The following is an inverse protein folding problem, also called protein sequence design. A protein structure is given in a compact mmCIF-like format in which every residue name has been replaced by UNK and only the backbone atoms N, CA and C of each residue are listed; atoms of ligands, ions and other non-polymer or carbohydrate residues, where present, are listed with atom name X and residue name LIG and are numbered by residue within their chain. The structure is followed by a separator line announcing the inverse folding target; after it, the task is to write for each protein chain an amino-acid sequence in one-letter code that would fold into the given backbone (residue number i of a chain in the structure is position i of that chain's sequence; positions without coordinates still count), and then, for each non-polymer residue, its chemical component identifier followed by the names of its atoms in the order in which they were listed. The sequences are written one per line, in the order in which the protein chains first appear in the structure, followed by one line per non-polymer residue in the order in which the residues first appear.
data_IF_416401074680
#
_entry.id   IF_416401074680
#
_cell.length_a   1.000
_cell.length_b   1.000
_cell.length_c   1.000
_cell.angle_alpha   90.00
_cell.angle_beta   90.00
_cell.angle_gamma   90.00
#
_symmetry.space_group_name_H-M   'P 1'
#
loop_
_entity.id
_entity.type
_entity.pdbx_description
1 polymer ?
#
# COMPACT_ATOMS: atom_id res chain seq x y z
N UNK A 1 6.64 1.10 18.49
CA UNK A 1 8.04 1.82 18.04
C UNK A 1 8.94 1.71 18.30
N UNK A 2 8.91 2.35 18.91
CA UNK A 2 10.64 2.57 19.79
C UNK A 2 11.65 1.54 19.89
N UNK A 3 10.69 0.15 20.60
CA UNK A 3 11.47 -1.14 20.77
C UNK A 3 12.41 -1.81 19.77
N UNK A 4 11.53 -1.85 18.66
CA UNK A 4 12.05 -1.95 17.87
C UNK A 4 13.28 -1.42 16.74
N UNK A 5 13.12 0.11 16.93
CA UNK A 5 14.45 1.00 16.02
C UNK A 5 15.56 0.66 17.62
N UNK A 6 15.37 0.61 18.53
CA UNK A 6 16.66 0.25 19.34
C UNK A 6 17.25 -0.83 18.80
N UNK A 7 16.32 -2.13 18.91
CA UNK A 7 16.69 -3.41 18.59
C UNK A 7 17.45 -3.41 16.68
N UNK A 8 17.06 -2.54 16.17
CA UNK A 8 17.60 -2.54 14.89
C UNK A 8 18.74 -1.66 14.93
N UNK A 9 18.70 -0.72 15.65
CA UNK A 9 20.52 -0.40 16.21
C UNK A 9 21.16 -0.85 16.65
N UNK A 10 21.17 -1.65 17.31
CA UNK A 10 21.68 -2.71 17.85
C UNK A 10 22.59 -3.97 17.03
N UNK A 11 21.72 -4.38 16.28
CA UNK A 11 22.03 -4.84 15.30
C UNK A 11 22.54 -4.60 14.07
N UNK A 12 22.17 -3.14 13.71
CA UNK A 12 23.09 -2.27 12.64
C UNK A 12 24.49 -2.02 13.29
N UNK A 13 24.95 -1.70 14.70
CA UNK A 13 26.14 -1.67 15.09
C UNK A 13 27.20 -3.05 15.34
N UNK A 14 26.47 -4.17 15.06
CA UNK A 14 27.05 -5.09 15.00
C UNK A 14 27.16 -6.16 13.51
N UNK A 15 26.25 -5.63 12.70
CA UNK A 15 26.70 -6.19 11.25
C UNK A 15 26.86 -5.25 9.96
N UNK A 16 26.60 -3.97 10.82
CA UNK A 16 27.16 -2.70 9.27
C UNK A 16 27.90 -3.06 8.91
N UNK A 17 29.18 -3.42 9.22
CA UNK A 17 30.41 -3.54 8.34
C UNK A 17 30.17 -4.97 7.11
N UNK A 18 29.77 -5.75 7.68
CA UNK A 18 29.17 -7.05 6.88
C UNK A 18 28.23 -7.02 6.21
N UNK A 19 27.23 -6.53 5.95
CA UNK A 19 25.82 -5.79 5.50
C UNK A 19 26.30 -5.14 4.09
N UNK A 20 27.02 -3.82 4.64
CA UNK A 20 27.25 -2.38 4.02
C UNK A 20 28.37 -3.22 3.00
N UNK A 21 29.26 -4.15 2.87
CA UNK A 21 30.22 -4.89 1.68
C UNK A 21 29.68 -5.67 1.03
N UNK A 22 28.41 -6.37 1.52
CA UNK A 22 27.75 -7.40 0.85
C UNK A 22 27.30 -7.34 -0.46
N UNK A 23 27.34 -7.84 -1.67
CA UNK A 23 27.24 -8.11 -3.01
C UNK A 23 25.56 -7.44 -3.03
N UNK A 24 24.67 -8.31 -2.24
CA UNK A 24 23.53 -7.67 -1.96
C UNK A 24 22.67 -6.27 -1.53
N UNK A 25 23.15 -6.12 -0.74
CA UNK A 25 23.32 -4.55 -0.44
C UNK A 25 24.05 -3.78 -1.94
N UNK A 26 24.93 -3.93 -2.09
CA UNK A 26 26.14 -3.21 -3.32
C UNK A 26 24.90 -3.23 -4.35
N UNK A 27 24.07 -4.27 -4.51
CA UNK A 27 23.16 -4.33 -5.72
C UNK A 27 21.77 -3.65 -5.64
N UNK A 28 21.38 -3.88 -4.52
CA UNK A 28 20.26 -2.97 -3.69
C UNK A 28 20.55 -1.48 -4.04
N UNK A 29 22.12 -1.28 -3.92
CA UNK A 29 21.96 0.49 -3.68
C UNK A 29 22.91 0.79 -5.08
N UNK A 30 22.91 0.40 -6.15
CA UNK A 30 23.47 0.42 -7.61
C UNK A 30 21.97 1.47 -8.45
N UNK A 31 21.05 1.13 -7.78
CA UNK A 31 19.57 1.41 -7.98
C UNK A 31 19.26 2.73 -6.99
N UNK A 32 20.19 3.20 -5.97
CA UNK A 32 20.09 4.50 -5.36
C UNK A 32 20.90 4.95 -4.97
N UNK A 33 22.50 4.89 -5.38
CA UNK A 33 23.58 5.47 -5.53
C UNK A 33 23.95 6.48 -3.72
N UNK A 34 23.95 5.55 -2.54
CA UNK A 34 24.28 5.72 -1.29
C UNK A 34 25.78 7.26 -1.73
N UNK A 35 26.73 6.77 -2.51
CA UNK A 35 27.99 7.27 -2.40
C UNK A 35 28.08 8.47 -3.18
N UNK A 36 26.83 8.94 -3.73
CA UNK A 36 26.57 10.20 -4.28
C UNK A 36 25.45 11.23 -3.26
N UNK A 37 25.20 10.43 -2.45
CA UNK A 37 24.67 10.94 -1.11
C UNK A 37 25.20 11.50 -0.15
N UNK A 38 26.25 10.52 0.39
CA UNK A 38 27.03 10.50 1.89
C UNK A 38 28.03 9.88 1.50
N UNK A 39 29.36 10.89 1.38
CA UNK A 39 31.27 10.63 2.22
C UNK A 39 30.92 9.77 3.15
N UNK A 40 31.80 8.73 3.77
CA UNK A 40 32.12 8.30 4.73
C UNK A 40 32.82 9.40 5.79
N UNK A 41 33.05 10.58 5.72
CA UNK A 41 33.84 11.54 6.19
C UNK A 41 32.47 12.37 7.08
N UNK A 42 31.54 12.33 6.26
CA UNK A 42 30.44 13.11 6.78
C UNK A 42 30.11 12.49 8.02
N UNK A 43 29.47 14.05 8.90
CA UNK A 43 28.88 13.77 10.01
C UNK A 43 27.66 13.31 10.61
N UNK A 44 27.14 12.79 9.02
CA UNK A 44 25.84 12.04 9.12
C UNK A 44 26.09 9.99 8.65
N UNK A 45 27.16 10.16 8.19
CA UNK A 45 27.36 8.94 7.70
C UNK A 45 26.48 7.61 7.99
N UNK A 46 27.25 7.40 9.56
CA UNK A 46 26.47 6.50 10.11
C UNK A 46 24.77 6.49 9.99
N UNK A 47 24.27 7.81 10.49
CA UNK A 47 22.76 7.70 10.68
C UNK A 47 22.25 7.39 9.06
N UNK A 48 22.64 7.97 8.20
CA UNK A 48 22.25 7.46 7.01
C UNK A 48 22.50 6.02 6.66
N UNK A 49 23.15 5.14 6.84
CA UNK A 49 23.87 4.49 6.07
C UNK A 49 22.54 3.15 7.05
N UNK A 50 22.38 3.97 8.46
CA UNK A 50 21.40 3.22 9.31
C UNK A 50 19.92 3.27 8.52
N UNK A 51 19.79 4.56 7.82
CA UNK A 51 17.88 4.29 7.51
C UNK A 51 18.19 3.51 6.21
N UNK A 52 19.24 3.35 5.14
CA UNK A 52 19.32 2.46 4.16
C UNK A 52 19.52 1.02 4.26
N UNK A 53 20.09 0.91 5.81
CA UNK A 53 20.17 -0.49 6.13
C UNK A 53 18.67 -1.03 6.57
N UNK A 54 17.73 -0.05 7.40
CA UNK A 54 16.41 -0.44 7.35
C UNK A 54 15.86 -1.04 5.85
N UNK A 55 15.98 0.02 5.39
CA UNK A 55 15.31 -0.14 3.92
C UNK A 55 15.61 -1.03 2.93
N UNK A 56 16.97 -1.36 3.38
CA UNK A 56 17.54 -2.95 2.60
C UNK A 56 16.95 -4.08 3.14
N UNK A 57 16.82 -4.00 4.25
CA UNK A 57 16.07 -4.91 5.49
C UNK A 57 14.49 -4.85 5.07
N UNK A 58 14.16 -4.17 4.80
CA UNK A 58 12.45 -4.03 4.29
C UNK A 58 12.19 -4.66 2.74
N UNK A 59 13.09 -4.31 2.05
CA UNK A 59 13.14 -4.53 0.63
C UNK A 59 13.09 -6.52 0.55
N UNK A 60 14.87 -6.76 1.45
CA UNK A 60 14.28 -8.59 1.29
C UNK A 60 12.91 -8.97 2.05
N UNK A 61 13.12 -8.80 3.06
CA UNK A 61 11.53 -9.34 3.87
C UNK A 61 10.22 -9.11 2.97
N UNK A 62 10.15 -7.91 2.23
CA UNK A 62 9.00 -7.47 1.11
C UNK A 62 9.14 -8.75 0.43
N UNK A 63 10.35 -8.83 -0.72
CA UNK A 63 10.37 -9.73 -1.58
C UNK A 63 10.69 -11.13 -1.56
N UNK A 64 10.73 -11.69 -0.22
CA UNK A 64 10.96 -12.87 0.46
C UNK A 64 9.21 -13.20 0.28
N UNK A 65 8.60 -12.75 1.47
CA UNK A 65 7.13 -12.71 1.25
C UNK A 65 5.93 -12.61 -0.22
N UNK A 66 6.34 -11.50 -0.92
CA UNK A 66 5.74 -11.93 -2.15
C UNK A 66 6.18 -12.77 -2.89
N UNK A 67 7.19 -13.17 -2.97
CA UNK A 67 8.35 -14.46 -3.51
C UNK A 67 7.08 -15.84 -3.18
N UNK A 68 6.99 -15.52 -1.87
CA UNK A 68 6.52 -16.97 -1.37
C UNK A 68 5.17 -16.80 -1.36
N UNK A 69 4.17 -15.09 -1.49
CA UNK A 69 2.89 -15.43 -1.80
C UNK A 69 2.66 -15.93 -3.15
N UNK A 70 3.33 -15.46 -4.25
CA UNK A 70 3.00 -15.81 -5.62
C UNK A 70 3.70 -17.37 -5.69
N UNK A 71 4.11 -18.20 -5.20
CA UNK A 71 4.33 -19.51 -4.97
C UNK A 71 3.08 -19.77 -4.70
N UNK A 72 2.27 -19.84 -3.97
CA UNK A 72 1.22 -20.46 -3.22
C UNK A 72 0.27 -19.99 -3.96
N UNK A 73 0.45 -18.58 -4.94
CA UNK A 73 -0.56 -18.61 -5.53
C UNK A 73 -1.80 -17.59 -5.30
N UNK A 74 -1.02 -16.63 -4.29
CA UNK A 74 -1.89 -15.68 -3.43
C UNK A 74 -1.20 -14.38 -4.22
N UNK A 75 -2.41 -13.39 -4.46
CA UNK A 75 -2.14 -12.07 -4.63
C UNK A 75 -1.64 -10.66 -3.83
N UNK A 76 -0.63 -10.66 -3.69
CA UNK A 76 -0.22 -8.88 -3.12
C UNK A 76 -1.19 -8.06 -3.29
N UNK A 77 -2.11 -7.39 -3.13
CA UNK A 77 -2.62 -6.31 -3.40
C UNK A 77 -2.08 -4.93 -2.48
N UNK A 78 -1.06 -4.00 -3.40
CA UNK A 78 -0.45 -3.04 -2.11
C UNK A 78 -1.67 -2.07 -2.71
N UNK A 79 -1.82 -1.27 -1.27
CA UNK A 79 -2.67 0.10 -1.40
C UNK A 79 -1.82 1.31 -0.93
N UNK A 80 -2.04 2.15 -2.55
CA UNK A 80 -1.64 3.41 -2.54
C UNK A 80 -2.32 4.57 -2.43
N UNK A 81 -1.40 5.20 -1.08
CA UNK A 81 -2.66 6.50 -0.44
C UNK A 81 -2.67 7.50 -1.82
N UNK A 82 -3.65 8.29 -1.62
CA UNK A 82 -3.73 9.22 -3.03
C UNK A 82 -2.87 10.62 -2.45
N UNK A 83 -2.58 10.99 -1.24
CA UNK A 83 -2.05 11.94 -0.57
C UNK A 83 -0.37 11.55 0.06
N UNK A 84 0.11 12.75 0.15
CA UNK A 84 1.30 12.40 0.97
C UNK A 84 1.36 13.74 2.33
N UNK A 85 2.03 12.76 3.05
CA UNK A 85 1.86 14.20 4.05
C UNK A 85 3.35 15.41 4.13
N UNK A 86 2.48 16.63 4.34
CA UNK A 86 3.08 18.20 4.33
C UNK A 86 4.28 17.85 4.60
N UNK A 87 5.08 17.45 5.40
CA UNK A 87 6.17 17.21 6.24
C UNK A 87 6.83 15.91 5.61
N UNK A 88 6.59 15.24 4.83
CA UNK A 88 6.96 13.88 4.38
C UNK A 88 8.38 14.35 3.50
N UNK A 89 8.71 13.26 2.92
CA UNK A 89 10.19 13.50 2.12
C UNK A 89 10.18 13.69 0.46
N UNK A 90 8.95 13.52 0.19
CA UNK A 90 8.57 13.90 -0.60
C UNK A 90 7.95 15.40 -1.20
N UNK A 91 7.23 15.77 0.05
CA UNK A 91 7.12 17.48 0.03
C UNK A 91 8.26 18.14 0.16
N UNK A 92 9.01 17.76 0.68
CA UNK A 92 10.51 18.14 1.08
C UNK A 92 11.33 18.39 -0.58
N UNK A 93 11.62 17.40 -1.20
CA UNK A 93 12.46 17.00 -2.28
C UNK A 93 11.61 17.31 -3.63
N UNK A 94 10.94 17.33 -3.09
CA UNK A 94 9.89 17.65 -4.91
C UNK A 94 8.80 18.52 -4.52
N UNK A 95 8.86 19.61 -4.10
CA UNK A 95 8.19 20.75 -3.61
C UNK A 95 7.11 21.87 -4.29
N UNK A 96 8.02 21.32 -5.55
CA UNK A 96 7.01 22.10 -6.88
C UNK A 96 6.26 21.23 -7.41
N UNK A 97 5.93 19.92 -6.94
CA UNK A 97 5.00 18.76 -7.71
C UNK A 97 3.07 19.54 -6.64
N UNK A 98 3.62 20.01 -5.46
CA UNK A 98 2.57 20.42 -4.77
C UNK A 98 2.47 21.86 -4.33
N UNK A 99 0.92 21.96 -4.38
CA UNK A 99 0.38 23.02 -3.64
C UNK A 99 0.58 23.44 -2.15
N UNK A 100 1.75 23.66 -1.58
CA UNK A 100 1.55 23.81 -0.27
C UNK A 100 0.89 24.64 0.49
N UNK A 101 0.41 25.40 0.20
CA UNK A 101 -1.08 26.50 0.09
C UNK A 101 -2.32 25.71 0.48
N UNK A 102 -2.23 24.74 0.25
CA UNK A 102 -3.70 24.16 0.04
C UNK A 102 -3.79 23.23 0.80
N UNK A 103 -5.28 22.79 0.82
CA UNK A 103 -4.93 20.98 1.84
C UNK A 103 -6.29 20.23 0.73
N UNK A 104 -5.94 18.83 0.89
CA UNK A 104 -7.16 17.79 0.24
C UNK A 104 -7.94 17.11 1.62
N UNK A 105 -9.13 17.13 1.09
CA UNK A 105 -10.32 16.84 1.79
C UNK A 105 -11.68 16.38 0.88
N UNK A 106 -12.77 16.19 1.65
CA UNK A 106 -13.64 16.07 0.41
C UNK A 106 -14.62 17.07 1.19
N UNK A 107 -15.65 17.17 0.15
CA UNK A 107 -16.92 18.49 0.57
C UNK A 107 -18.06 17.60 1.61
N UNK A 108 -18.54 18.50 2.56
CA UNK A 108 -19.89 17.89 3.27
C UNK A 108 -20.49 17.12 2.27
N UNK A 109 -21.09 16.04 3.05
CA UNK A 109 -22.02 15.24 2.32
C UNK A 109 -23.16 14.66 3.59
N UNK A 110 -23.80 14.43 3.25
CA UNK A 110 -24.97 13.30 4.02
C UNK A 110 -24.90 12.45 5.46
N UNK A 111 -23.13 12.17 5.41
CA UNK A 111 -23.08 11.49 6.68
C UNK A 111 -21.85 12.90 7.61
N UNK A 112 -21.38 13.83 6.37
CA UNK A 112 -20.70 14.80 7.07
C UNK A 112 -20.97 15.67 6.71
N UNK A 113 -21.78 16.93 7.33
CA UNK A 113 -22.03 18.34 6.94
C UNK A 113 -21.15 18.97 7.15
N UNK A 114 -20.18 19.24 7.55
CA UNK A 114 -18.97 19.74 7.73
C UNK A 114 -17.90 19.37 6.54
N UNK A 115 -18.00 18.03 5.86
CA UNK A 115 -17.05 17.45 4.88
C UNK A 115 -15.57 17.28 5.74
N UNK A 116 -14.54 16.65 5.04
CA UNK A 116 -13.35 16.27 5.72
C UNK A 116 -11.72 17.08 5.10
N UNK A 117 -11.29 17.25 5.97
CA UNK A 117 -9.96 18.27 5.79
C UNK A 117 -8.88 17.14 6.02
N UNK A 118 -8.13 16.52 5.45
CA UNK A 118 -7.28 15.52 5.33
C UNK A 118 -5.76 15.76 5.54
N UNK A 119 -5.61 17.52 5.20
CA UNK A 119 -4.38 18.22 5.71
C UNK A 119 -3.22 17.52 4.28
N UNK A 120 -3.60 16.77 3.64
CA UNK A 120 -2.38 16.93 2.77
C UNK A 120 -2.59 17.93 1.60
N UNK A 121 -1.55 18.22 1.03
CA UNK A 121 -1.11 19.32 -0.02
C UNK A 121 -1.65 18.89 -1.36
N UNK A 122 -2.53 19.67 -2.30
CA UNK A 122 -2.99 19.13 -3.44
C UNK A 122 -1.73 19.36 -4.63
N UNK A 123 -1.78 18.84 -5.40
CA UNK A 123 -0.92 18.37 -6.69
C UNK A 123 -0.89 19.46 -7.39
N UNK A 124 0.18 19.76 -7.85
CA UNK A 124 0.32 20.76 -8.92
C UNK A 124 0.76 19.80 -10.23
N UNK A 125 -1.04 19.40 -11.04
CA UNK A 125 -0.64 18.64 -12.04
C UNK A 125 -0.12 19.56 -13.07
N UNK A 126 0.05 21.07 -13.57
CA UNK A 126 0.82 21.29 -14.12
C UNK A 126 1.90 21.12 -14.43
N UNK A 127 2.26 21.09 -13.26
CA UNK A 127 4.33 21.46 -12.79
C UNK A 127 4.47 19.46 -13.49
N UNK A 128 3.75 18.85 -12.78
CA UNK A 128 4.20 16.94 -13.00
C UNK A 128 3.71 16.65 -14.86
N UNK A 129 2.84 17.33 -15.38
CA UNK A 129 2.74 17.09 -16.49
C UNK A 129 4.17 17.34 -17.27
N UNK A 130 4.59 18.22 -17.09
CA UNK A 130 5.66 18.71 -17.92
C UNK A 130 6.65 17.45 -18.17
N UNK A 131 7.09 16.91 -17.21
CA UNK A 131 8.01 15.45 -17.19
C UNK A 131 7.03 13.82 -17.78
N UNK A 132 5.91 14.26 -17.92
CA UNK A 132 4.99 13.07 -18.21
C UNK A 132 4.34 12.44 -16.97
N UNK A 133 4.38 13.00 -15.95
CA UNK A 133 4.06 12.69 -14.38
C UNK A 133 5.11 11.47 -13.75
N UNK A 134 6.59 11.98 -14.14
CA UNK A 134 7.67 10.90 -13.61
C UNK A 134 7.65 10.90 -12.48
N UNK A 135 7.45 11.51 -11.50
CA UNK A 135 7.31 11.26 -9.52
C UNK A 135 5.69 10.35 -9.50
N UNK A 136 4.79 10.15 -10.07
CA UNK A 136 3.73 9.19 -10.01
C UNK A 136 3.86 7.91 -10.62
N UNK A 137 4.62 8.00 -12.54
CA UNK A 137 5.34 6.78 -12.63
C UNK A 137 6.20 5.89 -11.67
N UNK A 138 7.13 6.42 -11.05
CA UNK A 138 8.13 6.39 -10.27
C UNK A 138 7.30 5.27 -9.08
N UNK A 139 6.39 5.90 -8.37
CA UNK A 139 5.63 5.66 -7.48
C UNK A 139 5.04 4.22 -7.88
N UNK A 140 4.36 4.14 -8.90
CA UNK A 140 4.06 2.76 -9.50
C UNK A 140 4.96 2.17 -9.96
N UNK A 141 6.07 2.06 -9.81
CA UNK A 141 7.48 1.41 -10.35
C UNK A 141 7.92 0.26 -8.86
N UNK A 142 7.09 0.32 -7.62
CA UNK A 142 7.21 -0.47 -6.46
C UNK A 142 6.19 -1.99 -6.82
N UNK A 143 5.77 -1.65 -8.11
CA UNK A 143 5.17 -3.69 -8.52
C UNK A 143 6.04 -4.50 -8.26
N UNK A 144 7.35 -4.15 -8.33
CA UNK A 144 8.46 -5.17 -7.53
C UNK A 144 7.02 -5.94 -6.49
N UNK A 145 7.09 -5.60 -5.56
CA UNK A 145 6.48 -6.35 -4.42
C UNK A 145 5.20 -6.84 -4.76
N UNK A 146 4.38 -5.97 -4.99
CA UNK A 146 2.51 -6.07 -5.15
C UNK A 146 2.08 -6.24 -6.97
N UNK A 147 1.25 -7.22 -7.14
CA UNK A 147 0.89 -7.99 -8.17
C UNK A 147 -0.03 -6.87 -8.78
N UNK A 148 -0.84 -6.02 -7.88
CA UNK A 148 -1.89 -5.43 -8.09
C UNK A 148 -2.28 -3.80 -7.01
N UNK A 149 -2.90 -2.68 -7.44
CA UNK A 149 -3.12 -1.69 -6.87
C UNK A 149 -4.21 -1.22 -6.36
N UNK A 150 -4.68 -0.75 -4.96
CA UNK A 150 -5.87 -0.29 -4.90
C UNK A 150 -5.47 1.36 -5.04
N UNK A 151 -5.55 2.11 -5.78
CA UNK A 151 -5.22 3.51 -5.49
C UNK A 151 -6.50 4.14 -4.90
N UNK A 152 -6.16 4.55 -3.75
CA UNK A 152 -6.70 5.08 -2.84
C UNK A 152 -7.50 6.56 -3.42
N UNK A 153 -8.75 7.10 -3.24
CA UNK A 153 -9.49 8.08 -3.57
C UNK A 153 -9.09 7.90 -5.18
N UNK A 154 -9.45 7.58 -5.95
CA UNK A 154 -8.85 7.90 -7.40
C UNK A 154 -9.65 8.84 -8.54
N UNK A 155 -11.10 9.11 -7.71
CA UNK A 155 -11.81 10.48 -7.79
C UNK A 155 -10.85 11.87 -7.91
N UNK A 156 -9.87 11.57 -6.63
CA UNK A 156 -8.83 13.21 -7.00
C UNK A 156 -7.95 12.88 -8.21
N UNK A 157 -8.43 12.19 -9.12
CA UNK A 157 -7.50 12.35 -10.44
C UNK A 157 -8.48 12.74 -11.60
N UNK A 158 -9.48 12.40 -11.16
CA UNK A 158 -10.60 13.35 -12.14
C UNK A 158 -10.67 14.51 -11.91
N UNK A 159 -10.35 15.61 -12.70
CA UNK A 159 -10.79 17.36 -12.77
C UNK A 159 -11.38 18.08 -11.61
N UNK A 160 -10.41 18.72 -11.06
CA UNK A 160 -10.25 20.01 -10.69
C UNK A 160 -10.73 19.88 -9.45
N UNK A 161 -10.24 18.39 -8.45
CA UNK A 161 -10.38 18.61 -7.13
C UNK A 161 -11.92 18.87 -6.40
N UNK A 162 -12.95 18.57 -7.10
CA UNK A 162 -14.18 18.99 -6.78
C UNK A 162 -14.79 17.45 -7.25
N UNK A 163 -15.01 16.92 -6.01
CA UNK A 163 -15.57 15.65 -5.86
C UNK A 163 -16.26 15.34 -6.99
N UNK A 164 -16.94 15.17 -8.43
CA UNK A 164 -17.75 13.96 -8.91
C UNK A 164 -18.98 13.63 -8.04
N UNK A 165 -20.02 13.33 -7.99
CA UNK A 165 -20.69 12.42 -7.33
C UNK A 165 -20.59 11.31 -7.24
N UNK A 166 -20.63 10.22 -6.22
CA UNK A 166 -20.32 8.89 -6.21
C UNK A 166 -21.41 8.90 -7.33
N UNK A 167 -20.86 7.61 -8.41
CA UNK A 167 -22.08 7.36 -9.67
C UNK A 167 -23.13 6.19 -8.62
N UNK A 168 -24.37 6.44 -8.99
CA UNK A 168 -25.69 6.06 -8.23
C UNK A 168 -25.58 4.79 -8.78
N UNK A 169 -26.48 3.90 -8.19
CA UNK A 169 -26.70 2.46 -8.77
C UNK A 169 -26.81 2.35 -10.16
N UNK A 170 -27.70 3.32 -10.50
CA UNK A 170 -28.52 3.54 -11.81
C UNK A 170 -26.91 3.44 -12.90
N UNK A 171 -26.73 4.69 -12.82
CA UNK A 171 -25.51 4.55 -13.62
C UNK A 171 -24.51 3.39 -13.64
N UNK A 172 -24.58 2.30 -12.83
CA UNK A 172 -23.57 1.53 -12.74
C UNK A 172 -24.24 0.14 -13.39
N UNK A 173 -25.47 -0.07 -13.23
CA UNK A 173 -26.34 -0.67 -13.87
C UNK A 173 -26.65 -0.52 -15.53
N UNK A 174 -26.23 0.79 -16.09
CA UNK A 174 -26.21 0.98 -16.86
C UNK A 174 -25.16 1.26 -18.27
N UNK A 175 -23.53 0.36 -17.38
CA UNK A 175 -22.80 0.34 -17.85
C UNK A 175 -22.63 -1.44 -17.63
N UNK A 176 -23.54 -2.10 -17.07
CA UNK A 176 -23.35 -3.52 -17.53
C UNK A 176 -23.13 -4.04 -16.16
N UNK A 177 -22.80 -3.36 -14.84
CA UNK A 177 -22.31 -3.84 -13.75
C UNK A 177 -23.27 -3.93 -12.63
N UNK A 178 -24.32 -4.94 -12.75
CA UNK A 178 -25.61 -5.04 -12.21
C UNK A 178 -25.38 -5.83 -11.01
N UNK A 179 -24.34 -6.74 -10.33
CA UNK A 179 -24.26 -7.60 -9.36
C UNK A 179 -23.22 -6.66 -8.10
N UNK A 180 -23.78 -5.68 -7.63
CA UNK A 180 -22.58 -5.27 -6.45
C UNK A 180 -22.23 -6.18 -5.45
N UNK A 181 -23.34 -6.43 -4.54
CA UNK A 181 -23.70 -7.80 -3.69
C UNK A 181 -22.00 -8.47 -3.86
N UNK A 182 -22.17 -9.10 -5.34
CA UNK A 182 -20.83 -10.09 -5.79
C UNK A 182 -19.59 -9.34 -5.23
N UNK A 183 -19.94 -8.05 -6.08
CA UNK A 183 -18.68 -7.24 -6.30
C UNK A 183 -18.08 -6.48 -4.83
N UNK A 184 -18.68 -6.19 -3.57
CA UNK A 184 -18.74 -5.52 -2.50
C UNK A 184 -18.67 -6.68 -1.57
N UNK A 185 -19.18 -7.65 -1.30
CA UNK A 185 -19.03 -8.58 -0.42
C UNK A 185 -18.08 -9.70 -0.79
N UNK A 186 -17.10 -10.56 -0.02
CA UNK A 186 -16.20 -11.24 -0.34
C UNK A 186 -16.57 -12.24 0.15
N UNK A 187 -17.46 -13.54 -0.40
CA UNK A 187 -17.58 -15.00 -0.42
C UNK A 187 -16.80 -15.80 -0.55
N UNK A 188 -16.79 -17.07 0.56
CA UNK A 188 -15.89 -18.20 -0.19
C UNK A 188 -16.72 -19.51 -0.21
N UNK A 189 -16.67 -20.26 -0.91
CA UNK A 189 -17.54 -21.37 -0.77
C UNK A 189 -16.88 -22.51 0.00
N UNK A 190 -18.28 -23.15 0.03
CA UNK A 190 -17.62 -24.51 0.50
C UNK A 190 -16.23 -25.68 0.27
N UNK A 191 -16.45 -25.37 -1.53
CA UNK A 191 -15.43 -26.62 -1.84
C UNK A 191 -13.69 -26.06 -1.87
N UNK A 192 -14.35 -24.57 -1.80
CA UNK A 192 -12.92 -24.06 -1.90
C UNK A 192 -12.28 -24.01 -0.25
N UNK A 193 -13.12 -24.32 0.53
CA UNK A 193 -12.82 -24.25 2.24
C UNK A 193 -12.25 -25.55 2.36
N UNK A 194 -12.88 -26.49 1.57
CA UNK A 194 -12.63 -28.19 1.84
C UNK A 194 -11.29 -28.45 1.01
N UNK A 195 -10.84 -27.76 -0.46
CA UNK A 195 -9.63 -27.87 -0.96
C UNK A 195 -8.90 -27.33 -0.34
N UNK A 196 -8.97 -25.95 0.36
CA UNK A 196 -7.85 -25.12 1.29
C UNK A 196 -7.71 -25.72 2.59
N UNK A 197 -8.66 -26.23 3.19
CA UNK A 197 -8.43 -26.45 4.44
C UNK A 197 -8.45 -28.04 4.40
N UNK A 198 -8.93 -29.00 3.85
CA UNK A 198 -8.91 -30.39 4.23
C UNK A 198 -10.07 -30.28 5.38
N UNK A 199 -9.15 -31.59 6.05
CA UNK A 199 -10.73 -32.06 7.09
C UNK A 199 -10.70 -30.71 8.37
N UNK A 200 -10.10 -29.70 8.52
CA UNK A 200 -9.95 -28.52 9.27
C UNK A 200 -11.25 -27.42 8.64
N UNK A 201 -11.43 -27.93 7.37
CA UNK A 201 -12.77 -27.10 6.89
C UNK A 201 -13.69 -26.51 7.95
N UNK A 202 -14.31 -27.57 8.22
CA UNK A 202 -15.51 -27.60 9.38
C UNK A 202 -15.25 -26.70 10.45
N UNK A 203 -13.93 -26.56 11.10
CA UNK A 203 -13.69 -25.83 11.95
C UNK A 203 -12.92 -24.47 11.96
N UNK A 204 -13.06 -24.55 10.49
CA UNK A 204 -12.78 -23.10 10.03
C UNK A 204 -13.80 -22.19 9.84
N UNK A 205 -14.79 -22.61 8.81
CA UNK A 205 -15.76 -22.26 8.37
C UNK A 205 -16.86 -21.98 10.02
N UNK A 206 -16.76 -22.74 11.02
CA UNK A 206 -17.59 -22.73 11.85
C UNK A 206 -17.04 -21.16 13.10
N UNK A 207 -15.87 -20.97 13.17
CA UNK A 207 -14.84 -20.15 13.92
C UNK A 207 -14.77 -18.74 13.71
N UNK A 208 -14.71 -18.71 12.35
CA UNK A 208 -14.14 -17.43 11.38
C UNK A 208 -14.81 -16.83 10.51
N UNK A 209 -15.78 -17.56 9.82
CA UNK A 209 -17.22 -17.38 8.99
C UNK A 209 -18.34 -17.94 9.38
N UNK A 210 -19.25 -16.54 8.88
CA UNK A 210 -20.52 -16.83 9.01
C UNK A 210 -21.20 -17.28 7.63
N UNK A 211 -21.92 -18.57 7.78
CA UNK A 211 -22.76 -18.95 6.51
C UNK A 211 -23.63 -17.82 6.20
N UNK A 212 -24.22 -17.40 5.13
CA UNK A 212 -25.63 -16.17 4.58
C UNK A 212 -26.09 -16.96 3.99
N UNK A 213 -25.68 -18.17 2.80
CA UNK A 213 -26.28 -18.96 2.16
C UNK A 213 -25.57 -20.21 2.08
N UNK A 214 -26.74 -21.60 2.00
CA UNK A 214 -25.95 -22.65 2.20
C UNK A 214 -25.01 -23.20 1.03
N UNK A 215 -23.50 -23.65 1.91
CA UNK A 215 -22.42 -23.27 1.15
C UNK A 215 -21.78 -22.27 0.53
N UNK A 216 -22.39 -20.98 1.08
CA UNK A 216 -21.11 -19.59 0.65
C UNK A 216 -21.27 -19.15 2.51
N UNK A 217 -20.28 -18.69 2.74
CA UNK A 217 -19.48 -18.49 3.57
C UNK A 217 -18.89 -17.32 3.50
N UNK A 218 -19.49 -15.79 4.43
CA UNK A 218 -18.51 -15.02 4.58
C UNK A 218 -17.98 -14.49 5.77
N UNK A 219 -16.41 -13.68 5.89
CA UNK A 219 -15.33 -13.65 6.74
C UNK A 219 -16.14 -12.76 7.57
N UNK A 220 -16.22 -13.47 9.23
CA UNK A 220 -16.40 -12.45 10.26
C UNK A 220 -15.22 -11.56 10.18
N UNK A 221 -15.14 -10.37 10.34
CA UNK A 221 -14.42 -9.27 10.13
C UNK A 221 -14.13 -9.49 11.57
N UNK A 222 -13.32 -9.59 12.14
CA UNK A 222 -12.26 -9.35 13.28
C UNK A 222 -11.52 -8.35 13.07
N UNK A 223 -12.27 -7.18 13.50
CA UNK A 223 -11.52 -5.43 13.77
C UNK A 223 -10.69 -6.00 14.49
N UNK A 224 -9.27 -6.62 14.27
CA UNK A 224 -7.96 -6.08 15.09
C UNK A 224 -7.11 -4.52 14.65
N UNK A 225 -7.80 -3.98 16.25
CA UNK A 225 -7.58 -2.71 15.55
C UNK A 225 -5.73 -2.28 14.95
N UNK A 226 -6.04 -1.44 14.05
CA UNK A 226 -4.78 -0.54 13.76
C UNK A 226 -4.05 -1.33 12.56
N UNK A 227 -4.50 -2.16 11.83
CA UNK A 227 -3.79 -2.69 10.17
C UNK A 227 -5.13 -3.27 9.34
N UNK A 228 -5.08 -2.16 8.57
CA UNK A 228 -6.34 -2.92 7.27
C UNK A 228 -5.25 -3.60 6.33
N UNK A 229 -4.99 -4.89 6.29
CA UNK A 229 -4.58 -5.82 5.73
C UNK A 229 -5.96 -6.20 4.97
N UNK A 230 -6.54 -5.85 3.81
CA UNK A 230 -7.31 -7.20 2.97
C UNK A 230 -6.81 -7.72 2.04
N UNK A 231 -6.88 -9.10 2.68
CA UNK A 231 -6.49 -10.15 1.93
C UNK A 231 -7.85 -10.64 0.96
N UNK A 232 -7.63 -10.35 -0.69
CA UNK A 232 -8.73 -10.37 -1.27
C UNK A 232 -8.04 -12.02 -2.02
N UNK A 233 -8.21 -12.81 -1.53
CA UNK A 233 -8.21 -14.49 -2.25
C UNK A 233 -8.87 -14.13 -3.75
N UNK A 234 -8.45 -14.18 -4.11
CA UNK A 234 -9.19 -13.95 -5.78
C UNK A 234 -8.63 -15.49 -6.44
N UNK A 235 -9.73 -16.59 -6.67
CA UNK A 235 -9.29 -17.99 -7.37
C UNK A 235 -9.42 -17.28 -9.11
N UNK A 236 -8.21 -17.23 -9.16
CA UNK A 236 -8.14 -17.15 -10.78
C UNK A 236 -7.92 -18.70 -11.41
N UNK A 237 -9.61 -19.04 -12.02
CA UNK A 237 -10.12 -20.20 -12.37
C UNK A 237 -9.26 -20.62 -13.76
#
# INVERSE_FOLDING_TARGET
MATKLSIAKKIFSLEKDSVLTSSSFQNFFSENELEKLVSKDSMHYDIICFQYYIQFHLHLQLSEAATYARKKRVVLKGDLPIGVDRNSVDTWVYSNLFHMNTATGAPPDYFDEDGQNWGFPTYNWEEMSEDNYAWWRARLTQAKYFTAYRIDHILGFSESGSFLNMLLQEELEREGIWDFNRLSRPYIRHEILQDKFGASWTVIASNFLNEHEKHIYEVIILLLSGFYLSLMISPIG
#
